data_IF_923286968904
#
_entry.id   IF_923286968904
#
_cell.length_a   1.000
_cell.length_b   1.000
_cell.length_c   1.000
_cell.angle_alpha   90.00
_cell.angle_beta   90.00
_cell.angle_gamma   90.00
#
_symmetry.space_group_name_H-M   'P 1'
#
loop_
_entity.id
_entity.type
_entity.pdbx_description
1 polymer ?
#
# COMPACT_ATOMS: atom_id res chain seq x y z
N UNK A 1 28.36 5.97 -12.56
CA UNK A 1 29.40 7.16 -11.43
C UNK A 1 28.77 8.01 -11.18
N UNK A 2 27.95 8.81 -9.96
CA UNK A 2 27.47 10.09 -9.74
C UNK A 2 27.43 10.90 -10.55
N UNK A 3 26.20 11.50 -11.07
CA UNK A 3 26.73 12.81 -11.50
C UNK A 3 27.03 13.93 -10.64
N UNK A 4 28.18 14.93 -11.67
CA UNK A 4 28.97 15.89 -10.87
C UNK A 4 28.20 17.11 -9.93
N UNK A 5 27.40 17.36 -10.96
CA UNK A 5 26.39 18.45 -10.23
C UNK A 5 25.83 17.97 -9.00
N UNK A 6 25.19 16.78 -8.94
CA UNK A 6 24.86 16.04 -7.76
C UNK A 6 26.05 15.89 -6.63
N UNK A 7 27.06 15.60 -6.57
CA UNK A 7 28.43 15.34 -5.63
C UNK A 7 28.05 16.85 -5.30
N UNK A 8 28.37 17.73 -6.03
CA UNK A 8 28.93 19.14 -5.96
C UNK A 8 28.19 19.51 -4.43
N UNK A 9 26.51 19.66 -5.37
CA UNK A 9 25.51 20.35 -4.53
C UNK A 9 25.70 19.15 -2.96
N UNK A 10 25.83 17.92 -2.78
CA UNK A 10 26.06 17.16 -1.62
C UNK A 10 27.25 17.65 -0.59
N UNK A 11 28.21 17.64 -1.49
CA UNK A 11 29.36 18.19 -0.59
C UNK A 11 28.62 19.71 -0.06
N UNK A 12 28.06 21.05 -0.74
CA UNK A 12 28.19 22.20 0.13
C UNK A 12 26.77 22.10 0.90
N UNK A 13 25.84 20.75 1.01
CA UNK A 13 24.96 20.45 1.70
C UNK A 13 25.29 19.78 3.08
N UNK A 14 25.99 18.92 2.84
CA UNK A 14 26.19 17.79 3.78
C UNK A 14 28.03 18.38 4.81
N UNK A 15 28.35 19.48 4.18
CA UNK A 15 29.99 19.52 4.57
C UNK A 15 30.75 19.11 5.16
N UNK A 16 31.09 18.09 6.27
CA UNK A 16 31.81 17.38 7.31
C UNK A 16 31.40 16.28 7.28
N UNK A 17 30.50 15.68 7.00
CA UNK A 17 29.35 14.81 6.39
C UNK A 17 29.52 14.32 5.24
N UNK A 18 30.14 14.77 4.03
CA UNK A 18 29.49 14.54 2.72
C UNK A 18 30.79 12.83 2.41
N UNK A 19 31.75 12.92 2.95
CA UNK A 19 32.67 11.79 3.13
C UNK A 19 31.76 10.55 3.08
N UNK A 20 31.28 10.27 4.30
CA UNK A 20 30.95 9.78 5.01
C UNK A 20 29.62 8.84 4.15
N UNK A 21 28.84 9.95 3.88
CA UNK A 21 27.52 10.17 3.06
C UNK A 21 28.01 9.35 1.72
N UNK A 22 29.18 9.82 1.06
CA UNK A 22 29.60 9.19 -0.48
C UNK A 22 30.05 7.68 -0.32
N UNK A 23 30.93 7.88 0.81
CA UNK A 23 31.22 5.80 1.51
C UNK A 23 29.78 5.38 1.06
N UNK A 24 29.13 5.73 1.83
CA UNK A 24 27.44 4.78 2.11
C UNK A 24 27.05 4.50 0.89
N UNK A 25 27.24 5.13 -0.67
CA UNK A 25 27.04 4.28 -1.98
C UNK A 25 28.02 3.23 -2.45
N UNK A 26 28.69 2.84 -1.24
CA UNK A 26 29.80 1.58 -1.56
C UNK A 26 29.59 0.65 -0.70
N UNK A 27 28.58 0.95 0.28
CA UNK A 27 28.38 -0.34 1.19
C UNK A 27 26.83 -1.37 0.36
N UNK A 28 26.62 -2.21 0.87
CA UNK A 28 25.77 -3.10 0.24
C UNK A 28 24.61 -2.92 1.23
N UNK A 29 23.52 -3.15 0.16
CA UNK A 29 22.38 -2.19 0.17
C UNK A 29 21.28 -2.88 0.68
N UNK A 30 20.80 -1.81 2.09
CA UNK A 30 19.76 -2.67 2.84
C UNK A 30 18.34 -3.14 2.29
N UNK A 31 18.44 -4.36 2.38
CA UNK A 31 17.19 -5.08 1.99
C UNK A 31 15.80 -4.91 3.23
N UNK A 32 14.68 -5.41 3.25
CA UNK A 32 13.72 -5.60 4.23
C UNK A 32 12.18 -5.97 3.81
N UNK A 33 11.33 -6.46 4.73
CA UNK A 33 10.43 -6.93 4.62
C UNK A 33 9.54 -6.33 5.43
N UNK A 34 7.71 -6.27 5.07
CA UNK A 34 7.14 -5.82 6.54
C UNK A 34 5.88 -7.03 6.40
N UNK A 35 5.65 -7.17 7.89
CA UNK A 35 5.07 -8.37 7.92
C UNK A 35 3.01 -7.82 7.39
N UNK A 36 2.69 -8.64 7.30
CA UNK A 36 1.25 -8.41 6.62
C UNK A 36 0.03 -8.73 7.88
N UNK A 37 -0.10 -7.94 8.83
CA UNK A 37 -1.17 -8.32 9.75
C UNK A 37 -2.59 -8.63 9.90
N UNK A 38 -3.01 -8.14 8.62
CA UNK A 38 -4.50 -9.06 8.09
C UNK A 38 -4.18 -10.28 7.52
N UNK A 39 -3.32 -10.89 7.53
CA UNK A 39 -3.12 -12.66 7.27
C UNK A 39 -3.84 -13.18 7.99
N UNK A 40 -3.68 -13.14 9.95
CA UNK A 40 -3.94 -13.56 10.84
C UNK A 40 -4.46 -12.36 11.84
N UNK A 41 -5.36 -12.92 12.95
CA UNK A 41 -5.59 -12.13 14.36
C UNK A 41 -4.43 -12.25 15.57
N UNK A 42 -3.95 -13.79 15.27
CA UNK A 42 -2.58 -13.58 16.00
C UNK A 42 -1.47 -13.62 15.37
N UNK A 43 -0.95 -12.78 15.08
CA UNK A 43 0.48 -12.88 14.03
C UNK A 43 1.63 -13.65 14.83
N UNK A 44 1.44 -13.53 16.15
CA UNK A 44 3.10 -14.33 17.23
C UNK A 44 3.51 -15.50 16.30
N UNK A 45 2.91 -16.30 16.55
CA UNK A 45 3.63 -17.76 16.01
C UNK A 45 4.27 -17.78 14.92
N UNK A 46 3.47 -16.77 14.18
CA UNK A 46 4.23 -17.02 12.29
C UNK A 46 5.15 -15.86 12.12
N UNK A 47 4.94 -14.80 12.82
CA UNK A 47 5.98 -13.98 13.51
C UNK A 47 7.39 -14.56 13.25
N UNK A 48 7.43 -14.95 14.62
CA UNK A 48 8.64 -15.61 15.28
C UNK A 48 8.91 -16.80 14.04
N UNK A 49 8.59 -17.32 13.35
CA UNK A 49 8.85 -18.68 12.69
C UNK A 49 9.20 -17.98 11.69
N UNK A 50 8.39 -16.67 10.78
CA UNK A 50 9.79 -15.36 9.75
C UNK A 50 11.01 -15.39 9.80
N UNK A 51 11.08 -14.88 11.05
CA UNK A 51 12.26 -14.37 11.63
C UNK A 51 13.36 -15.25 11.78
N UNK A 52 12.67 -16.54 12.12
CA UNK A 52 13.44 -17.32 12.28
C UNK A 52 14.27 -17.80 11.02
N UNK A 53 13.25 -18.45 10.27
CA UNK A 53 13.64 -18.43 8.23
C UNK A 53 14.46 -17.41 7.79
N UNK A 54 14.20 -16.23 8.08
CA UNK A 54 15.21 -15.00 7.20
C UNK A 54 15.94 -14.49 8.50
N UNK A 55 16.19 -15.01 9.80
CA UNK A 55 17.24 -14.01 10.52
C UNK A 55 17.05 -12.74 10.64
N UNK A 56 16.02 -12.27 10.98
CA UNK A 56 15.26 -10.42 10.68
C UNK A 56 15.40 -9.87 12.39
N UNK A 57 16.02 -9.01 11.60
CA UNK A 57 15.98 -7.58 12.31
C UNK A 57 15.00 -6.62 12.21
N UNK A 58 14.72 -6.28 13.65
CA UNK A 58 13.87 -5.21 13.89
C UNK A 58 14.45 -3.53 12.95
N UNK A 59 13.21 -2.90 11.96
CA UNK A 59 13.27 -1.69 11.60
C UNK A 59 12.61 -1.02 12.33
N UNK A 60 13.70 0.29 13.39
CA UNK A 60 13.54 1.32 14.44
C UNK A 60 11.95 1.59 14.14
N UNK A 61 11.76 2.19 12.86
CA UNK A 61 10.61 3.29 12.91
C UNK A 61 9.52 2.64 12.10
N UNK A 62 9.36 1.16 12.11
CA UNK A 62 8.29 0.33 11.39
C UNK A 62 8.13 -1.09 12.24
N UNK A 63 6.72 -1.23 12.75
CA UNK A 63 6.33 -1.96 13.75
C UNK A 63 6.63 -3.12 13.45
N UNK A 64 6.24 -3.37 12.57
CA UNK A 64 6.40 -4.92 11.25
C UNK A 64 7.29 -4.89 10.62
N UNK A 65 8.25 -4.43 10.04
CA UNK A 65 9.33 -3.97 9.05
C UNK A 65 10.58 -4.50 9.81
N UNK A 66 11.26 -5.34 8.77
CA UNK A 66 12.61 -6.15 9.02
C UNK A 66 13.38 -6.35 8.37
N UNK A 67 14.55 -5.86 8.90
CA UNK A 67 15.50 -5.96 7.84
C UNK A 67 15.90 -7.66 7.34
N UNK A 68 16.20 -8.01 6.54
CA UNK A 68 16.61 -9.63 5.82
C UNK A 68 17.85 -9.91 5.14
N UNK A 69 18.96 -10.65 4.97
CA UNK A 69 19.69 -10.46 4.19
C UNK A 69 19.69 -10.87 3.04
N UNK A 70 21.03 -10.67 2.37
CA UNK A 70 20.75 -11.08 0.48
C UNK A 70 20.49 -12.59 0.14
N UNK A 71 20.76 -13.49 1.38
CA UNK A 71 20.94 -15.00 0.84
C UNK A 71 19.50 -15.49 1.52
N UNK A 72 18.97 -14.86 2.09
CA UNK A 72 17.59 -15.15 2.43
C UNK A 72 16.26 -15.16 1.15
N UNK A 73 16.74 -14.42 0.47
CA UNK A 73 15.80 -14.37 -0.75
C UNK A 73 14.35 -14.37 -0.92
N UNK A 74 13.29 -13.87 0.44
CA UNK A 74 12.13 -13.72 0.74
C UNK A 74 11.06 -13.68 -0.10
N UNK A 75 11.18 -12.94 -1.42
CA UNK A 75 10.71 -13.22 -2.99
C UNK A 75 10.21 -14.41 -3.40
N UNK A 76 11.25 -15.38 -2.89
CA UNK A 76 11.29 -16.52 -3.95
C UNK A 76 10.51 -17.94 -2.95
N UNK A 77 9.81 -17.66 -1.58
CA UNK A 77 9.08 -18.32 -0.66
C UNK A 77 7.77 -18.13 -0.81
N UNK A 78 7.11 -19.43 -1.02
CA UNK A 78 6.02 -19.54 -1.68
C UNK A 78 5.16 -18.31 -0.11
N UNK A 79 5.42 -17.77 1.30
CA UNK A 79 4.77 -16.92 1.81
C UNK A 79 4.82 -15.77 1.26
N UNK A 80 5.32 -15.52 0.33
CA UNK A 80 5.42 -14.20 -0.63
C UNK A 80 4.11 -13.89 -1.26
N UNK A 81 3.90 -15.18 -2.07
CA UNK A 81 2.65 -15.18 -2.77
C UNK A 81 1.07 -15.26 -2.15
N UNK A 82 1.26 -15.75 -0.78
CA UNK A 82 0.56 -16.15 -0.03
C UNK A 82 0.14 -14.75 0.76
N UNK A 83 0.90 -12.89 0.37
CA UNK A 83 0.60 -11.62 0.70
C UNK A 83 1.00 -11.60 2.26
N UNK A 84 2.04 -12.87 2.86
CA UNK A 84 2.70 -12.68 4.86
C UNK A 84 2.86 -11.73 4.64
N UNK A 85 3.70 -11.16 3.48
CA UNK A 85 5.01 -9.85 3.71
C UNK A 85 5.00 -9.08 2.61
N UNK A 86 5.42 -7.97 2.55
CA UNK A 86 5.58 -7.20 1.45
C UNK A 86 7.14 -6.94 1.70
N UNK A 87 7.64 -6.97 0.46
CA UNK A 87 9.35 -6.36 0.54
C UNK A 87 9.56 -4.91 0.07
N UNK A 88 10.06 -4.43 1.13
CA UNK A 88 9.85 -2.97 0.90
C UNK A 88 11.29 -2.35 1.46
N UNK A 89 11.82 -1.15 0.71
CA UNK A 89 12.92 -0.74 1.26
C UNK A 89 13.19 0.22 2.50
N UNK A 90 13.50 0.15 3.66
CA UNK A 90 13.43 0.40 5.18
C UNK A 90 13.24 1.30 5.44
N UNK A 91 13.38 2.91 4.60
CA UNK A 91 13.49 4.34 4.98
C UNK A 91 12.07 4.62 4.22
N UNK A 92 11.58 4.35 2.97
CA UNK A 92 10.02 3.85 2.19
C UNK A 92 8.98 3.33 3.07
N UNK A 93 9.54 3.03 4.67
CA UNK A 93 8.16 2.64 5.71
C UNK A 93 7.90 3.39 6.31
N UNK A 94 8.90 4.88 6.59
CA UNK A 94 8.69 5.74 8.22
C UNK A 94 7.40 6.45 7.25
N UNK A 95 7.24 7.07 6.09
CA UNK A 95 6.20 8.17 5.98
C UNK A 95 4.74 7.44 5.85
N UNK A 96 4.18 5.74 6.09
CA UNK A 96 3.18 6.03 6.48
C UNK A 96 3.12 5.28 8.22
N UNK A 97 4.06 5.25 9.09
CA UNK A 97 4.32 5.28 10.15
C UNK A 97 4.02 6.66 10.68
N UNK A 98 4.64 7.82 10.14
CA UNK A 98 4.72 9.24 10.18
C UNK A 98 2.71 9.55 9.65
N UNK A 99 2.15 9.02 8.61
CA UNK A 99 1.13 9.28 8.72
C UNK A 99 -0.20 8.87 9.31
N UNK A 100 0.10 7.92 10.45
CA UNK A 100 -0.76 7.65 11.44
C UNK A 100 -1.92 6.47 10.97
N UNK A 101 -2.32 5.92 10.04
CA UNK A 101 -3.34 5.71 9.79
C UNK A 101 -4.46 5.05 10.77
N UNK A 102 -5.92 5.11 11.00
CA UNK A 102 -6.62 4.54 11.96
C UNK A 102 -7.80 3.89 11.33
N UNK A 103 -8.24 2.71 11.96
CA UNK A 103 -9.42 2.11 11.50
C UNK A 103 -10.71 2.97 11.69
N UNK A 104 -11.43 2.62 10.39
CA UNK A 104 -12.41 3.38 10.16
C UNK A 104 -12.50 5.00 9.04
N UNK A 105 -10.96 5.37 9.02
CA UNK A 105 -10.80 6.55 8.19
C UNK A 105 -10.91 6.44 6.92
N UNK A 106 -11.12 7.63 6.22
CA UNK A 106 -10.73 7.62 4.51
C UNK A 106 -9.50 7.95 4.67
N UNK A 107 -8.61 7.40 3.79
CA UNK A 107 -7.11 7.54 3.49
C UNK A 107 -6.94 7.92 1.89
N UNK A 108 -6.34 8.57 1.44
CA UNK A 108 -5.79 9.00 0.29
C UNK A 108 -4.47 8.50 -0.29
N UNK A 109 -3.54 7.61 -1.20
CA UNK A 109 -2.17 7.29 -1.25
C UNK A 109 -2.33 7.65 -2.35
N UNK A 110 -1.97 9.30 -2.81
CA UNK A 110 -2.42 9.88 -4.24
C UNK A 110 -1.06 9.58 -5.51
N UNK A 111 0.38 8.83 -4.87
CA UNK A 111 0.52 8.66 -6.13
C UNK A 111 1.64 7.32 -5.90
N UNK A 112 0.57 6.21 -5.59
CA UNK A 112 0.50 4.91 -4.70
C UNK A 112 1.56 4.29 -5.39
N UNK A 113 1.81 3.53 -6.71
CA UNK A 113 2.65 2.52 -7.30
C UNK A 113 3.87 2.62 -7.20
N UNK A 114 4.47 1.54 -6.47
CA UNK A 114 4.01 -0.07 -6.86
C UNK A 114 2.84 -0.44 -6.05
N UNK A 115 2.77 0.32 -4.43
CA UNK A 115 1.59 -0.92 -3.68
C UNK A 115 2.21 -0.56 -2.64
N UNK A 116 3.93 -0.47 -1.80
CA UNK A 116 4.59 -0.77 -0.56
C UNK A 116 3.59 -0.20 -0.06
N UNK A 117 3.41 1.29 0.10
CA UNK A 117 2.98 2.53 1.31
C UNK A 117 1.74 2.11 1.08
N UNK A 118 0.65 2.20 0.00
CA UNK A 118 -0.80 1.85 0.29
C UNK A 118 -1.18 0.19 1.11
N UNK A 119 -0.13 -0.64 0.66
CA UNK A 119 -0.39 -1.81 1.56
C UNK A 119 -0.38 -1.61 2.74
N UNK A 120 0.75 -0.97 3.25
CA UNK A 120 0.84 -0.78 4.88
C UNK A 120 0.01 0.01 5.73
N UNK A 121 -0.90 0.98 4.86
CA UNK A 121 -1.64 1.97 5.35
C UNK A 121 -3.05 0.91 5.67
N UNK A 122 -3.18 -0.04 4.44
CA UNK A 122 -4.73 -0.89 4.48
C UNK A 122 -4.10 -1.59 5.94
N UNK A 123 -2.89 -2.04 6.22
CA UNK A 123 -2.49 -2.72 7.65
C UNK A 123 -3.09 -1.96 8.49
N UNK A 124 -2.60 -1.06 8.89
CA UNK A 124 -2.62 -0.15 9.99
C UNK A 124 -4.16 0.00 10.16
N UNK A 125 -5.07 0.17 9.13
CA UNK A 125 -6.55 0.46 8.64
C UNK A 125 -7.15 -0.94 9.37
N UNK A 126 -6.54 -2.17 9.42
CA UNK A 126 -7.19 -3.30 9.98
C UNK A 126 -8.23 -3.90 9.46
N UNK A 127 -8.50 -3.22 7.91
CA UNK A 127 -9.55 -3.90 7.10
C UNK A 127 -10.47 -2.75 7.47
N UNK A 128 -10.73 -2.01 7.84
CA UNK A 128 -11.82 -0.67 8.09
C UNK A 128 -11.65 0.18 7.79
N UNK A 129 -12.61 0.92 6.94
CA UNK A 129 -12.74 2.00 6.61
C UNK A 129 -12.70 2.05 4.91
N UNK A 130 -11.90 3.29 4.17
CA UNK A 130 -11.80 3.21 3.17
C UNK A 130 -10.43 4.20 2.60
N UNK A 131 -9.63 2.93 1.80
CA UNK A 131 -8.22 3.57 1.57
C UNK A 131 -8.35 3.41 -0.23
N UNK A 132 -8.54 4.82 -0.68
CA UNK A 132 -8.16 5.37 -1.90
C UNK A 132 -6.62 5.51 -2.30
N UNK A 133 -6.46 4.69 -3.18
CA UNK A 133 -4.84 4.53 -3.92
C UNK A 133 -4.78 4.62 -5.38
N UNK A 134 -4.29 5.34 -5.98
CA UNK A 134 -4.15 6.25 -6.91
C UNK A 134 -2.59 6.15 -7.64
N UNK A 135 -2.88 5.96 -8.98
CA UNK A 135 -1.67 5.91 -9.76
C UNK A 135 -2.10 6.33 -11.10
N UNK A 136 -1.06 7.71 -11.70
CA UNK A 136 -1.51 8.49 -13.20
C UNK A 136 -1.38 7.34 -14.11
N UNK A 137 -0.49 6.58 -13.82
CA UNK A 137 -0.04 5.56 -15.35
C UNK A 137 -0.66 4.23 -15.33
N UNK A 138 -1.33 4.27 -16.64
CA UNK A 138 -1.93 2.64 -16.36
C UNK A 138 -1.31 1.50 -16.07
N UNK A 139 0.00 1.29 -16.42
CA UNK A 139 0.74 -0.02 -16.77
C UNK A 139 1.15 -0.13 -14.74
N UNK A 140 1.29 1.31 -14.32
CA UNK A 140 2.05 1.00 -13.03
C UNK A 140 0.51 0.96 -12.43
N UNK A 141 -0.29 1.83 -12.54
CA UNK A 141 -2.03 1.20 -11.69
C UNK A 141 -2.02 0.30 -11.71
N UNK A 142 -1.60 -1.15 -12.98
CA UNK A 142 -1.97 -1.91 -12.74
C UNK A 142 -1.07 -3.12 -11.53
N UNK A 143 0.13 -2.62 -11.26
CA UNK A 143 1.21 -3.31 -10.85
C UNK A 143 0.82 -3.33 -9.30
N UNK A 144 -0.14 -1.74 -9.17
CA UNK A 144 -0.37 -1.15 -7.98
C UNK A 144 -1.52 -2.44 -7.49
N UNK A 145 -2.42 -2.75 -8.30
CA UNK A 145 -4.05 -3.57 -7.91
C UNK A 145 -3.67 -5.02 -7.93
N UNK A 146 -2.22 -5.49 -8.69
CA UNK A 146 -2.29 -6.28 -8.08
C UNK A 146 -1.13 -7.08 -6.75
N UNK A 147 -0.52 -5.70 -6.42
CA UNK A 147 -0.09 -5.55 -4.55
C UNK A 147 -1.23 -5.37 -4.06
N UNK A 148 -2.25 -4.57 -3.94
CA UNK A 148 -3.18 -4.93 -3.12
C UNK A 148 -4.29 -5.80 -2.93
N UNK A 149 -4.66 -6.87 -4.42
CA UNK A 149 -4.78 -8.38 -4.15
C UNK A 149 -3.92 -9.28 -3.42
N UNK A 150 -2.35 -9.55 -3.71
CA UNK A 150 -1.48 -10.54 -3.14
C UNK A 150 -1.50 -10.16 -1.94
N UNK A 151 -1.48 -9.15 -1.17
CA UNK A 151 -1.83 -8.83 0.53
C UNK A 151 -3.10 -8.52 0.87
N UNK A 152 -4.09 -9.24 -0.20
CA UNK A 152 -5.55 -9.70 0.94
C UNK A 152 -6.49 -8.41 1.01
N UNK A 153 -5.67 -7.13 0.97
CA UNK A 153 -7.00 -5.99 0.69
C UNK A 153 -8.03 -6.01 0.34
N UNK A 154 -8.90 -5.71 1.34
CA UNK A 154 -11.11 -5.66 1.49
C UNK A 154 -11.39 -4.04 0.93
N UNK A 155 -10.72 -3.46 1.70
CA UNK A 155 -10.87 -1.16 1.97
C UNK A 155 -10.21 -0.85 1.10
N UNK A 156 -10.13 -1.47 -0.32
CA UNK A 156 -9.11 -0.30 -0.70
C UNK A 156 -9.77 -0.24 -2.54
N UNK A 157 -9.78 1.15 -2.77
CA UNK A 157 -10.66 1.45 -4.42
C UNK A 157 -9.01 1.61 -4.93
N UNK A 158 -8.76 1.04 -6.09
CA UNK A 158 -7.68 1.73 -7.04
C UNK A 158 -8.40 1.85 -7.54
N UNK A 159 -7.35 3.64 -8.46
CA UNK A 159 -7.74 4.50 -9.29
C UNK A 159 -6.71 4.41 -10.52
N UNK A 160 -6.74 5.19 -11.59
CA UNK A 160 -6.05 5.51 -12.80
C UNK A 160 -5.69 6.88 -12.74
N UNK A 161 -5.96 8.12 -12.13
CA UNK A 161 -6.38 9.46 -12.57
C UNK A 161 -5.32 10.11 -12.04
N UNK A 162 -5.42 11.44 -12.92
CA UNK A 162 -4.64 12.65 -12.36
C UNK A 162 -5.15 13.13 -10.94
N UNK A 163 -4.18 13.72 -10.22
CA UNK A 163 -4.41 14.69 -9.70
C UNK A 163 -5.50 15.75 -9.43
N UNK A 164 -5.51 16.13 -10.15
CA UNK A 164 -6.40 17.79 -10.24
C UNK A 164 -7.87 17.25 -10.69
N UNK A 165 -8.24 15.62 -11.62
CA UNK A 165 -9.51 15.28 -11.30
C UNK A 165 -9.93 14.79 -10.49
N UNK A 166 -8.92 13.61 -9.47
CA UNK A 166 -9.23 13.73 -8.24
C UNK A 166 -10.16 14.77 -7.57
N UNK A 167 -9.52 15.92 -7.45
CA UNK A 167 -9.39 17.29 -6.66
C UNK A 167 -10.86 17.71 -6.68
N UNK A 168 -11.14 17.61 -8.06
CA UNK A 168 -12.71 18.13 -8.50
C UNK A 168 -13.73 17.22 -7.90
N UNK A 169 -13.41 15.83 -7.76
CA UNK A 169 -14.26 14.49 -7.11
C UNK A 169 -14.33 14.94 -5.39
N UNK A 170 -13.47 15.27 -4.70
CA UNK A 170 -13.30 14.83 -3.71
C UNK A 170 -12.86 16.05 -2.94
N UNK A 171 -13.49 17.26 -2.79
CA UNK A 171 -13.21 18.36 -1.93
C UNK A 171 -13.51 17.92 -0.54
N UNK A 172 -12.35 18.14 0.26
CA UNK A 172 -12.44 18.07 1.80
C UNK A 172 -13.29 16.20 2.16
N UNK A 173 -12.59 15.70 2.05
CA UNK A 173 -13.14 14.36 1.77
C UNK A 173 -12.35 13.17 2.75
N UNK A 174 -11.25 13.40 2.82
CA UNK A 174 -9.89 12.50 3.02
C UNK A 174 -9.49 12.97 4.81
N UNK A 175 -9.83 12.10 5.72
CA UNK A 175 -9.10 12.35 6.55
C UNK A 175 -7.56 12.36 6.73
N UNK A 176 -7.16 11.50 6.20
CA UNK A 176 -5.67 11.76 5.98
C UNK A 176 -5.23 11.48 4.27
N UNK A 177 -3.82 12.12 3.76
CA UNK A 177 -3.30 11.85 2.32
C UNK A 177 -1.85 11.31 2.64
N UNK A 178 -1.40 10.91 2.13
CA UNK A 178 0.16 10.18 2.14
C UNK A 178 0.06 10.80 0.50
N UNK A 179 1.07 12.18 0.26
CA UNK A 179 1.87 12.10 -0.72
C UNK A 179 3.35 11.76 -1.15
N UNK A 180 3.22 10.17 -1.75
CA UNK A 180 4.56 10.04 -2.29
C UNK A 180 5.27 10.16 -3.49
N UNK A 181 5.72 11.65 -3.67
CA UNK A 181 5.56 12.40 -5.02
C UNK A 181 6.78 12.03 -5.88
N UNK A 182 6.22 11.76 -7.17
CA UNK A 182 7.40 11.49 -7.61
C UNK A 182 7.96 12.76 -7.42
N UNK A 183 9.91 11.88 -7.40
CA UNK A 183 11.02 13.06 -7.55
C UNK A 183 11.84 12.28 -8.66
N UNK A 184 13.11 13.35 -8.19
CA UNK A 184 14.09 13.00 -8.80
C UNK A 184 15.20 11.74 -9.20
N UNK A 185 14.46 11.05 -7.75
CA UNK A 185 14.97 9.65 -7.55
C UNK A 185 16.89 9.38 -6.82
N UNK A 186 17.17 10.24 -6.34
CA UNK A 186 18.39 10.50 -5.58
C UNK A 186 18.96 9.16 -5.05
N UNK A 187 17.93 9.41 -4.14
CA UNK A 187 18.26 7.28 -3.30
C UNK A 187 18.13 6.64 -4.11
N UNK A 188 17.42 6.60 -5.06
CA UNK A 188 17.66 4.91 -5.83
C UNK A 188 18.89 4.72 -7.10
N UNK A 189 19.78 5.94 -6.53
CA UNK A 189 21.08 5.95 -7.51
C UNK A 189 22.23 4.57 -6.99
N UNK A 190 21.75 4.19 -5.85
CA UNK A 190 22.29 3.30 -5.37
C UNK A 190 21.89 1.89 -5.95
N UNK A 191 20.58 1.94 -6.24
CA UNK A 191 19.94 0.81 -6.99
C UNK A 191 19.82 0.82 -8.38
N UNK A 192 19.86 1.61 -8.95
CA UNK A 192 19.76 1.91 -10.73
C UNK A 192 20.57 2.89 -11.01
N UNK A 193 21.23 2.29 -11.91
CA UNK A 193 22.69 3.15 -12.77
C UNK A 193 21.69 4.07 -13.89
N UNK A 194 20.83 3.51 -14.23
CA UNK A 194 20.13 4.50 -15.32
C UNK A 194 19.33 5.73 -14.74
N UNK A 195 18.95 5.67 -13.13
CA UNK A 195 18.69 6.49 -12.33
C UNK A 195 19.67 8.00 -12.55
N UNK A 196 20.79 7.37 -12.30
CA UNK A 196 22.45 8.46 -12.56
C UNK A 196 22.39 8.80 -13.75
N UNK A 197 21.81 8.39 -14.97
CA UNK A 197 22.16 8.78 -16.38
C UNK A 197 21.22 10.00 -16.78
N UNK A 198 20.10 9.29 -16.29
CA UNK A 198 18.69 10.19 -16.47
C UNK A 198 18.71 11.85 -15.86
N UNK A 199 19.53 11.56 -14.23
CA UNK A 199 19.29 12.97 -13.54
C UNK A 199 20.13 13.98 -14.18
N UNK A 200 19.25 14.85 -14.02
CA UNK A 200 19.93 16.39 -14.25
C UNK A 200 19.13 17.36 -13.04
N UNK A 201 19.97 18.86 -13.32
CA UNK A 201 19.66 19.87 -12.29
C UNK A 201 17.95 20.37 -12.92
N UNK A 202 18.43 20.22 -14.07
CA UNK A 202 16.39 21.07 -14.72
C UNK A 202 15.52 19.56 -14.28
N UNK A 203 16.00 18.32 -14.34
CA UNK A 203 14.33 16.85 -13.39
C UNK A 203 14.51 17.31 -12.41
N UNK A 204 15.08 17.92 -11.85
CA UNK A 204 15.10 18.20 -10.09
C UNK A 204 14.14 19.45 -10.28
N UNK A 205 14.33 20.47 -11.19
CA UNK A 205 13.16 21.87 -10.77
C UNK A 205 11.86 21.07 -11.32
N UNK A 206 12.39 20.49 -12.55
CA UNK A 206 10.22 19.79 -13.23
C UNK A 206 9.79 18.96 -12.41
N UNK A 207 10.65 17.78 -11.24
CA UNK A 207 9.95 17.52 -10.25
C UNK A 207 9.46 18.29 -9.15
N UNK A 208 10.22 19.17 -8.76
CA UNK A 208 9.96 19.99 -7.73
C UNK A 208 8.19 21.07 -8.33
N UNK A 209 8.69 21.48 -9.33
CA UNK A 209 7.70 22.06 -10.12
C UNK A 209 6.20 21.38 -10.46
N UNK A 210 5.99 20.07 -10.39
CA UNK A 210 5.24 19.01 -10.15
C UNK A 210 4.49 18.06 -8.57
N UNK A 211 5.45 18.57 -8.23
CA UNK A 211 5.23 18.39 -6.50
C UNK A 211 4.50 19.40 -5.86
N UNK A 212 4.89 20.87 -6.45
CA UNK A 212 3.67 22.00 -6.07
C UNK A 212 2.25 21.96 -6.80
N UNK A 213 1.58 21.20 -7.49
CA UNK A 213 0.65 20.76 -8.24
C UNK A 213 0.13 20.07 -7.76
N UNK A 214 0.97 18.90 -7.19
CA UNK A 214 0.05 17.41 -6.20
C UNK A 214 0.09 18.15 -5.03
N UNK A 215 0.38 18.47 -4.40
CA UNK A 215 0.27 19.18 -3.23
C UNK A 215 -1.03 20.17 -3.01
N UNK A 216 -0.76 20.78 -4.12
CA UNK A 216 -2.28 21.96 -4.44
C UNK A 216 -3.34 20.98 -4.38
N UNK A 217 -3.21 20.27 -5.25
CA UNK A 217 -4.74 18.95 -5.10
C UNK A 217 -4.53 18.35 -3.96
N UNK A 218 -3.77 18.30 -2.98
CA UNK A 218 -3.60 16.91 -1.86
C UNK A 218 -4.44 18.16 -0.86
N UNK A 219 -4.06 19.21 -0.64
CA UNK A 219 -4.39 20.17 -0.24
C UNK A 219 -5.97 20.54 -0.08
N UNK A 220 -6.82 20.91 -1.38
CA UNK A 220 -8.40 20.98 -1.41
C UNK A 220 -9.03 19.84 -1.03
N UNK A 221 -8.12 18.19 -1.32
CA UNK A 221 -9.23 16.90 -0.96
C UNK A 221 -8.72 16.68 0.82
N UNK A 222 -8.08 17.28 1.84
CA UNK A 222 -7.98 16.91 2.89
C UNK A 222 -9.29 17.87 3.52
N UNK A 223 -9.91 17.42 4.82
CA UNK A 223 -10.64 18.14 5.75
C UNK A 223 -10.19 18.62 6.15
N UNK A 224 -10.69 19.88 6.90
CA UNK A 224 -9.97 20.71 8.13
C UNK A 224 -9.98 19.42 9.35
N UNK A 225 -8.89 19.75 9.85
CA UNK A 225 -8.02 18.89 11.31
C UNK A 225 -7.28 17.11 10.53
N UNK A 226 -7.00 17.59 8.81
CA UNK A 226 -6.75 16.17 8.62
C UNK A 226 -5.49 16.40 8.56
N UNK A 227 -4.38 15.30 8.20
CA UNK A 227 -3.30 15.25 8.44
C UNK A 227 -2.77 14.67 7.02
N UNK A 228 -2.26 15.79 6.49
CA UNK A 228 -0.98 15.27 5.07
C UNK A 228 0.39 15.12 5.32
N UNK A 229 0.84 13.55 4.90
CA UNK A 229 2.34 13.23 4.69
C UNK A 229 2.82 13.66 3.18
N UNK A 230 3.62 14.77 3.43
CA UNK A 230 4.78 14.27 1.99
C UNK A 230 5.89 13.29 2.54
N UNK A 231 6.70 13.26 1.12
CA UNK A 231 7.50 12.32 1.19
C UNK A 231 8.45 11.52 -0.37
N UNK A 232 9.39 11.91 -0.42
CA UNK A 232 10.05 12.02 -1.78
C UNK A 232 11.08 10.66 -1.69
N UNK A 233 12.13 9.93 -1.90
CA UNK A 233 13.16 9.38 -2.26
C UNK A 233 14.20 10.46 -3.22
N UNK A 234 14.22 11.39 -2.95
CA UNK A 234 15.40 11.98 -3.33
C UNK A 234 15.95 13.17 -2.13
N UNK A 235 17.58 13.25 -2.20
CA UNK A 235 18.03 14.48 -1.69
C UNK A 235 18.08 15.80 -1.59
N UNK A 236 17.58 16.19 -2.92
CA UNK A 236 17.47 17.54 -3.64
C UNK A 236 16.58 18.46 -2.43
N UNK A 237 17.25 20.04 -2.21
CA UNK A 237 16.37 20.71 -1.14
C UNK A 237 15.40 21.19 -2.04
N UNK A 238 15.04 21.49 -3.02
CA UNK A 238 14.20 22.17 -4.35
C UNK A 238 12.73 21.34 -4.07
N UNK A 239 13.22 19.86 -3.82
CA UNK A 239 12.02 18.81 -4.05
C UNK A 239 11.45 18.47 -2.75
N UNK A 240 12.44 18.68 -1.52
CA UNK A 240 12.23 18.54 0.38
C UNK A 240 11.81 20.02 0.70
N UNK A 241 12.48 20.54 1.78
CA UNK A 241 12.51 21.84 2.33
C UNK A 241 11.84 22.77 1.37
N UNK A 242 12.29 23.35 -0.04
CA UNK A 242 11.51 23.68 -0.67
C UNK A 242 10.31 23.48 -1.68
N UNK A 243 9.66 22.77 -1.34
CA UNK A 243 8.12 22.36 -1.76
C UNK A 243 7.58 22.30 -0.64
N UNK A 244 7.95 22.02 0.60
CA UNK A 244 6.97 22.61 1.64
C UNK A 244 7.30 23.89 2.23
N UNK A 245 8.34 24.70 2.00
CA UNK A 245 8.38 26.10 1.95
C UNK A 245 7.65 26.47 1.40
N UNK A 246 7.22 26.24 -0.63
CA UNK A 246 6.60 27.50 -1.04
C UNK A 246 4.93 27.14 -1.01
N UNK A 247 4.48 24.99 -0.39
CA UNK A 247 2.97 25.06 -0.08
C UNK A 247 2.56 25.94 1.15
N UNK A 248 3.49 25.72 2.10
CA UNK A 248 3.13 26.75 3.66
C UNK A 248 3.18 27.95 3.20
N UNK A 249 4.12 28.35 2.42
CA UNK A 249 3.67 30.40 1.90
C UNK A 249 2.15 30.43 0.95
N UNK A 250 1.55 29.42 0.61
CA UNK A 250 0.59 29.66 -0.14
C UNK A 250 -0.89 29.26 0.84
N UNK A 251 -0.21 28.25 1.58
CA UNK A 251 -1.31 27.56 3.14
C UNK A 251 -1.17 27.71 3.96
N UNK A 252 -1.65 29.20 4.92
CA UNK A 252 -1.63 29.56 6.15
C UNK A 252 -2.49 28.63 6.75
N UNK A 253 -3.55 27.68 6.64
CA UNK A 253 -4.38 26.60 6.89
C UNK A 253 -3.65 25.35 7.35
N UNK A 254 -2.23 25.12 6.96
CA UNK A 254 -1.42 24.28 7.18
C UNK A 254 -0.17 24.62 7.84
N UNK A 255 -0.06 23.28 9.04
CA UNK A 255 1.40 23.63 9.89
C UNK A 255 2.24 22.48 9.65
N UNK A 256 3.50 22.43 10.06
CA UNK A 256 4.27 21.17 10.33
C UNK A 256 4.06 20.88 11.63
N UNK A 257 3.77 19.79 11.80
CA UNK A 257 3.54 19.17 12.88
C UNK A 257 5.47 18.38 12.69
N UNK A 258 6.21 18.59 14.20
CA UNK A 258 7.16 18.29 14.04
C UNK A 258 7.35 16.56 14.67
N UNK A 259 8.17 16.14 13.94
CA UNK A 259 8.94 15.01 13.87
C UNK A 259 9.53 14.30 15.09
N UNK A 260 8.82 13.50 15.81
CA UNK A 260 9.48 12.98 17.33
C UNK A 260 10.96 11.54 16.50
N UNK A 261 11.87 11.94 16.43
CA UNK A 261 12.92 11.49 15.60
C UNK A 261 13.55 10.16 16.77
N UNK A 262 13.20 10.61 17.96
CA UNK A 262 13.60 9.87 18.79
C UNK A 262 13.16 8.47 19.52
N UNK A 263 11.68 8.97 19.52
CA UNK A 263 10.35 7.67 19.34
C UNK A 263 10.73 6.93 18.39
N UNK A 264 11.36 7.24 17.21
CA UNK A 264 11.40 6.31 15.95
C UNK A 264 12.35 5.53 16.13
N UNK A 265 13.57 6.09 16.82
CA UNK A 265 14.85 5.12 16.95
C UNK A 265 15.46 6.11 15.68
N UNK A 266 15.37 7.03 15.50
CA UNK A 266 16.06 7.89 14.65
C UNK A 266 17.15 8.82 14.85
N UNK A 267 19.01 8.24 14.58
CA UNK A 267 19.30 9.06 15.11
C UNK A 267 19.40 10.96 14.34
N UNK A 268 20.38 11.46 15.80
CA UNK A 268 20.30 12.69 15.58
C UNK A 268 21.12 13.21 14.11
N UNK A 269 20.83 14.26 13.82
CA UNK A 269 21.15 14.85 12.31
C UNK A 269 20.58 14.55 11.26
N UNK A 270 18.90 14.05 11.16
CA UNK A 270 18.50 13.83 10.49
C UNK A 270 17.39 14.71 10.47
N UNK A 271 16.99 15.86 11.05
CA UNK A 271 16.32 17.27 10.98
C UNK A 271 15.79 17.73 9.45
N UNK A 272 15.43 18.58 8.92
CA UNK A 272 15.46 19.20 7.71
C UNK A 272 16.26 20.08 7.93
N UNK A 273 16.48 21.55 6.79
CA UNK A 273 17.53 21.64 6.90
C UNK A 273 17.25 23.13 6.27
N UNK A 274 16.53 24.40 7.28
CA UNK A 274 16.50 25.23 6.89
C UNK A 274 17.32 26.30 5.83
N UNK A 275 18.51 26.31 6.07
CA UNK A 275 19.84 26.63 5.55
C UNK A 275 19.75 26.42 3.75
N UNK A 276 19.14 25.49 3.25
CA UNK A 276 19.07 25.20 2.42
C UNK A 276 18.22 25.35 0.98
N UNK A 277 17.50 26.27 1.81
CA UNK A 277 16.58 26.82 0.70
C UNK A 277 16.46 28.28 1.18
N UNK A 278 16.38 29.57 0.28
CA UNK A 278 16.27 31.03 0.41
C UNK A 278 15.19 31.30 1.55
N UNK A 279 13.79 31.00 1.32
CA UNK A 279 12.66 30.77 2.15
C UNK A 279 12.09 30.02 3.33
N UNK A 280 12.51 29.42 4.33
CA UNK A 280 12.53 28.26 5.01
C UNK A 280 11.09 28.39 5.87
N UNK A 281 10.08 27.65 5.70
CA UNK A 281 8.99 27.32 6.25
C UNK A 281 9.66 27.65 7.89
N UNK A 282 8.45 28.51 8.58
CA UNK A 282 8.89 28.10 10.08
C UNK A 282 8.42 26.09 10.65
N UNK A 283 9.49 26.03 11.61
CA UNK A 283 9.40 24.51 11.98
C UNK A 283 9.59 23.40 11.12
N UNK A 284 10.49 24.05 9.85
CA UNK A 284 11.22 22.68 8.52
C UNK A 284 11.98 22.66 9.30
N UNK A 285 12.57 22.45 10.73
CA UNK A 285 13.63 21.70 11.23
C UNK A 285 12.95 20.36 11.84
N UNK A 286 11.10 20.32 11.77
CA UNK A 286 10.21 19.43 12.46
C UNK A 286 10.43 18.22 11.23
N UNK A 287 10.89 18.93 9.67
CA UNK A 287 10.65 17.55 9.39
C UNK A 287 11.91 16.41 9.03
N UNK A 288 11.87 15.44 8.28
CA UNK A 288 12.69 14.35 8.46
C UNK A 288 13.53 13.87 7.30
N UNK A 289 14.65 13.86 7.64
CA UNK A 289 15.88 12.82 6.58
C UNK A 289 16.57 12.06 6.80
N UNK A 290 16.25 10.73 6.08
CA UNK A 290 16.56 9.72 6.40
C UNK A 290 17.73 9.38 5.97
N UNK A 291 18.89 9.62 6.15
CA UNK A 291 20.60 9.56 5.69
C UNK A 291 21.16 7.92 5.26
N UNK A 292 21.25 8.19 3.98
CA UNK A 292 22.07 6.60 4.03
C UNK A 292 23.12 6.36 5.02
N UNK A 293 24.04 7.70 5.60
CA UNK A 293 25.48 7.10 5.90
C UNK A 293 24.94 7.44 7.99
N UNK A 294 23.80 7.70 8.14
CA UNK A 294 23.20 7.77 9.29
C UNK A 294 22.74 6.63 9.85
N UNK A 295 21.80 5.75 8.78
CA UNK A 295 20.81 4.86 9.25
C UNK A 295 20.68 3.94 7.99
N UNK A 296 20.10 2.58 8.04
CA UNK A 296 20.18 1.30 7.43
C UNK A 296 18.92 1.54 6.52
N UNK A 297 19.27 2.21 5.16
CA UNK A 297 18.42 2.26 4.41
C UNK A 297 19.15 3.55 3.22
N UNK A 298 17.75 3.35 2.08
CA UNK A 298 18.34 4.19 0.83
C UNK A 298 18.40 5.77 0.90
N UNK A 299 17.66 6.11 2.03
CA UNK A 299 17.21 7.68 2.16
C UNK A 299 15.76 8.21 1.84
N UNK A 300 15.19 8.99 2.56
CA UNK A 300 14.03 9.31 2.56
C UNK A 300 13.98 10.86 3.07
N UNK A 301 12.83 11.81 2.13
CA UNK A 301 12.69 12.76 3.04
C UNK A 301 11.01 12.65 3.18
N UNK A 302 10.96 12.94 4.62
CA UNK A 302 9.26 13.49 4.99
C UNK A 302 8.83 14.09 5.86
N UNK A 303 7.65 14.91 5.62
CA UNK A 303 7.24 16.62 5.92
C UNK A 303 5.78 15.67 6.94
N UNK A 304 5.25 15.98 7.56
CA UNK A 304 3.78 15.77 8.29
C UNK A 304 3.76 17.58 8.38
N UNK A 305 2.26 17.40 7.57
CA UNK A 305 1.26 18.99 7.81
C UNK A 305 -0.26 18.24 8.48
N UNK A 306 -0.30 19.33 8.83
CA UNK A 306 -2.14 19.37 9.69
C UNK A 306 -2.74 20.67 9.45
N UNK A 307 -3.50 20.34 8.54
CA UNK A 307 -4.88 21.29 8.18
C UNK A 307 -5.39 21.55 9.20
N UNK A 308 -5.06 23.08 10.01
CA UNK A 308 -6.11 23.68 10.89
C UNK A 308 -7.18 23.69 10.70
N UNK A 309 -8.61 23.80 11.46
CA UNK A 309 -9.55 23.89 11.88
C UNK A 309 -10.00 22.36 12.31
N UNK A 310 -11.47 21.82 12.75
CA UNK A 310 -11.87 20.89 12.86
C UNK A 310 -13.10 20.83 12.37
N UNK A 311 -13.54 19.38 12.17
CA UNK A 311 -14.52 18.98 11.51
C UNK A 311 -16.07 19.62 12.27
N UNK A 312 -17.34 20.11 12.29
CA UNK A 312 -18.17 20.07 12.43
C UNK A 312 -19.01 18.60 12.89
N UNK A 313 -19.43 18.62 14.19
CA UNK A 313 -20.31 17.73 13.97
C UNK A 313 -21.40 17.39 13.66
N UNK A 314 -20.89 15.96 13.37
CA UNK A 314 -22.17 15.47 11.91
C UNK A 314 -21.43 15.28 10.64
N UNK A 315 -20.31 16.53 10.42
CA UNK A 315 -20.10 16.20 8.85
C UNK A 315 -19.92 14.83 8.32
N UNK A 316 -20.46 14.81 7.41
CA UNK A 316 -20.57 13.72 6.26
C UNK A 316 -19.52 14.38 4.65
N UNK A 317 -18.34 13.78 4.67
CA UNK A 317 -18.01 14.39 3.67
C UNK A 317 -18.25 13.26 2.01
N UNK A 318 -18.67 14.20 1.07
CA UNK A 318 -19.47 13.32 0.15
C UNK A 318 -18.44 14.14 -1.57
N UNK A 319 -18.30 12.94 -2.12
CA UNK A 319 -17.54 13.18 -3.62
C UNK A 319 -18.74 13.89 -4.53
N UNK A 320 -17.98 14.77 -5.27
CA UNK A 320 -19.11 15.02 -6.43
C UNK A 320 -19.70 14.04 -7.17
N UNK A 321 -19.22 12.98 -7.05
CA UNK A 321 -19.98 11.70 -7.84
C UNK A 321 -21.04 10.95 -7.24
N UNK A 322 -21.15 12.04 -6.23
CA UNK A 322 -22.30 10.81 -4.64
C UNK A 322 -21.39 9.59 -4.22
N UNK A 323 -21.87 8.97 -3.67
CA UNK A 323 -21.42 7.18 -2.72
C UNK A 323 -21.85 6.42 -4.37
N UNK A 324 -21.51 5.04 -4.17
CA UNK A 324 -21.65 4.32 -4.95
C UNK A 324 -22.87 3.59 -3.88
N UNK A 325 -24.02 3.53 -4.74
CA UNK A 325 -25.34 2.70 -4.05
C UNK A 325 -25.24 1.02 -4.72
N UNK A 326 -24.62 0.71 -5.12
CA UNK A 326 -24.22 -1.06 -5.15
C UNK A 326 -25.68 -1.34 -5.89
N UNK A 327 -25.46 -2.90 -5.86
CA UNK A 327 -26.56 -4.09 -6.33
C UNK A 327 -27.59 -4.07 -5.54
N UNK A 328 -29.01 -3.33 -5.69
CA UNK A 328 -30.52 -3.62 -4.96
C UNK A 328 -30.10 -4.98 -4.07
N UNK A 329 -30.44 -5.26 -3.07
CA UNK A 329 -30.60 -6.72 -2.46
C UNK A 329 -31.59 -7.72 -3.38
N UNK A 330 -32.81 -7.11 -3.49
CA UNK A 330 -33.27 -8.14 -4.61
C UNK A 330 -32.86 -8.46 -5.90
N UNK A 331 -32.51 -7.86 -6.63
CA UNK A 331 -31.52 -7.87 -8.04
C UNK A 331 -30.60 -8.59 -7.57
N UNK A 332 -29.45 -8.47 -6.55
CA UNK A 332 -28.19 -9.59 -6.23
C UNK A 332 -28.60 -11.12 -6.00
N UNK A 333 -29.56 -11.18 -5.48
CA UNK A 333 -30.26 -12.76 -4.71
C UNK A 333 -30.74 -13.37 -6.34
N UNK A 334 -31.30 -12.61 -7.25
CA UNK A 334 -31.99 -13.21 -8.61
C UNK A 334 -31.17 -13.53 -9.47
N UNK A 335 -30.28 -12.39 -9.49
CA UNK A 335 -29.17 -12.40 -10.61
C UNK A 335 -27.49 -12.73 -10.32
N UNK A 336 -27.15 -13.07 -9.27
CA UNK A 336 -26.06 -13.85 -8.55
C UNK A 336 -26.47 -14.68 -7.74
N UNK A 337 -27.54 -15.82 -7.98
CA UNK A 337 -27.84 -16.72 -7.08
C UNK A 337 -27.05 -17.88 -6.54
N UNK A 338 -25.78 -17.99 -8.13
CA UNK A 338 -24.46 -18.93 -8.10
C UNK A 338 -23.61 -18.68 -6.87
N UNK A 339 -23.36 -17.31 -6.57
CA UNK A 339 -22.71 -16.56 -5.80
C UNK A 339 -22.98 -16.85 -4.12
N UNK A 340 -24.54 -17.10 -4.48
CA UNK A 340 -24.94 -17.09 -2.85
C UNK A 340 -24.83 -18.81 -2.71
N UNK A 341 -24.87 -19.53 -3.78
CA UNK A 341 -24.81 -21.23 -3.67
C UNK A 341 -23.40 -21.58 -2.92
N UNK A 342 -22.65 -20.40 -3.78
CA UNK A 342 -21.23 -20.83 -3.68
C UNK A 342 -20.92 -20.47 -1.88
N UNK A 343 -21.33 -19.41 -1.71
CA UNK A 343 -20.99 -18.47 -0.76
C UNK A 343 -21.62 -19.64 0.80
N UNK A 344 -23.00 -20.56 0.72
CA UNK A 344 -23.40 -20.85 1.52
C UNK A 344 -23.23 -22.45 1.90
N UNK A 345 -21.83 -22.81 0.66
CA UNK A 345 -21.36 -24.26 0.40
C UNK A 345 -19.66 -23.34 1.32
N UNK A 346 -19.04 -22.90 0.99
CA UNK A 346 -17.78 -22.54 1.12
C UNK A 346 -17.58 -21.76 2.48
N UNK A 347 -18.18 -20.85 3.03
CA UNK A 347 -18.03 -20.39 3.92
C UNK A 347 -18.46 -20.95 5.38
N UNK A 348 -17.70 -20.32 6.59
CA UNK A 348 -18.33 -21.03 7.83
C UNK A 348 -19.41 -19.56 7.94
N UNK A 349 -20.60 -20.16 8.86
CA UNK A 349 -21.68 -18.91 9.28
C UNK A 349 -21.83 -17.69 10.21
N UNK A 350 -20.34 -18.08 11.07
CA UNK A 350 -19.98 -16.90 12.08
C UNK A 350 -19.22 -15.99 11.41
N UNK A 351 -18.12 -16.15 10.82
CA UNK A 351 -16.71 -15.09 9.92
C UNK A 351 -17.49 -14.35 8.96
N UNK A 352 -17.98 -15.05 8.38
CA UNK A 352 -18.33 -14.46 6.53
C UNK A 352 -19.68 -13.90 6.99
N UNK A 353 -20.44 -13.71 8.14
CA UNK A 353 -21.56 -12.64 8.64
C UNK A 353 -21.01 -11.32 8.73
N UNK A 354 -19.75 -11.44 9.78
CA UNK A 354 -18.86 -9.80 10.30
C UNK A 354 -18.38 -9.50 8.70
N UNK A 355 -17.89 -10.07 7.94
CA UNK A 355 -17.40 -9.25 6.39
C UNK A 355 -18.69 -9.33 5.72
N UNK A 356 -19.89 -9.38 5.77
CA UNK A 356 -20.98 -8.72 4.93
C UNK A 356 -20.80 -9.61 3.62
N UNK A 357 -20.33 -10.38 3.36
CA UNK A 357 -20.14 -11.51 2.62
C UNK A 357 -21.07 -12.82 2.11
N UNK A 358 -21.98 -13.38 3.08
CA UNK A 358 -22.90 -14.15 3.07
C UNK A 358 -24.75 -13.66 2.60
N UNK A 359 -25.09 -12.36 3.04
CA UNK A 359 -25.75 -11.49 3.16
C UNK A 359 -26.25 -10.56 2.07
N UNK A 360 -27.32 -10.96 1.28
CA UNK A 360 -27.28 -10.07 0.54
C UNK A 360 -28.22 -8.52 0.78
N UNK A 361 -27.59 -7.81 0.69
CA UNK A 361 -27.43 -6.26 1.16
C UNK A 361 -26.61 -5.26 0.40
N UNK A 362 -26.52 -4.17 0.70
CA UNK A 362 -25.68 -3.07 0.22
C UNK A 362 -24.10 -3.61 0.25
N UNK A 363 -23.51 -2.96 -0.54
CA UNK A 363 -22.33 -3.28 -0.83
C UNK A 363 -21.65 -4.28 -1.35
N UNK A 364 -22.34 -4.41 -2.39
CA UNK A 364 -21.78 -5.69 -3.98
C UNK A 364 -22.35 -4.57 -4.92
N UNK A 365 -21.19 -4.98 -6.02
CA UNK A 365 -21.07 -3.70 -7.25
C UNK A 365 -20.72 -4.65 -8.29
N UNK A 366 -21.28 -4.50 -9.14
CA UNK A 366 -20.91 -5.79 -10.61
C UNK A 366 -20.33 -5.02 -11.70
N UNK A 367 -18.99 -5.23 -12.22
CA UNK A 367 -18.72 -5.26 -13.56
C UNK A 367 -18.52 -5.92 -14.48
N UNK A 368 -19.50 -6.01 -15.58
CA UNK A 368 -19.68 -6.96 -16.12
C UNK A 368 -19.93 -8.12 -15.57
N UNK A 369 -19.61 -9.16 -15.95
CA UNK A 369 -19.95 -10.55 -15.11
C UNK A 369 -19.05 -10.34 -13.70
N UNK A 370 -18.33 -9.80 -12.95
CA UNK A 370 -17.48 -9.91 -12.03
C UNK A 370 -18.29 -9.08 -10.89
N UNK A 371 -18.03 -9.68 -9.75
CA UNK A 371 -18.93 -9.28 -8.65
C UNK A 371 -17.63 -8.92 -7.82
N UNK A 372 -18.11 -7.40 -6.40
CA UNK A 372 -17.28 -7.13 -5.86
C UNK A 372 -17.82 -6.29 -4.89
N UNK A 373 -17.23 -6.79 -3.28
CA UNK A 373 -17.47 -6.13 -2.12
C UNK A 373 -16.69 -4.81 -1.89
N UNK A 374 -17.86 -3.96 -1.99
CA UNK A 374 -17.25 -2.67 -1.81
C UNK A 374 -16.61 -2.52 -0.39
N UNK A 375 -15.48 -1.37 -0.19
CA UNK A 375 -15.45 -0.61 0.89
C UNK A 375 -16.34 0.21 1.51
N UNK A 376 -16.48 0.41 3.01
CA UNK A 376 -17.50 1.47 3.33
C UNK A 376 -17.55 2.61 2.68
N UNK A 377 -18.64 3.37 2.48
CA UNK A 377 -18.70 5.22 2.06
C UNK A 377 -17.68 4.91 0.66
N UNK A 378 -17.92 4.10 -0.04
CA UNK A 378 -17.24 4.04 -1.43
C UNK A 378 -17.88 5.10 -2.18
N UNK A 379 -16.88 5.98 -2.90
CA UNK A 379 -17.25 7.33 -3.53
C UNK A 379 -18.18 6.64 -4.79
N UNK A 380 -19.02 7.41 -5.19
CA UNK A 380 -19.87 7.00 -6.95
C UNK A 380 -18.59 6.73 -8.03
N UNK A 381 -18.36 5.73 -8.78
CA UNK A 381 -17.64 5.59 -9.84
C UNK A 381 -17.58 6.27 -11.19
N UNK A 382 -18.79 7.04 -11.55
CA UNK A 382 -18.74 7.59 -12.46
C UNK A 382 -18.35 8.91 -13.28
N UNK A 383 -17.56 8.70 -14.00
CA UNK A 383 -16.74 9.39 -14.13
C UNK A 383 -15.19 9.00 -13.87
N UNK A 384 -15.50 8.34 -12.97
CA UNK A 384 -13.47 7.93 -12.23
C UNK A 384 -13.27 6.48 -13.29
N UNK A 385 -11.79 6.45 -13.49
CA UNK A 385 -11.01 5.02 -14.33
C UNK A 385 -11.20 4.22 -12.85
N UNK A 386 -11.71 2.80 -12.85
CA UNK A 386 -11.48 2.55 -11.97
C UNK A 386 -10.75 1.12 -12.04
N UNK A 387 -9.74 0.38 -11.61
CA UNK A 387 -9.33 -0.71 -11.68
C UNK A 387 -9.98 -1.91 -10.79
N UNK A 388 -10.02 -1.31 -9.19
CA UNK A 388 -10.66 -2.30 -8.44
C UNK A 388 -11.33 -1.19 -7.53
N UNK A 389 -12.67 -1.84 -7.64
CA UNK A 389 -13.56 -1.06 -6.81
C UNK A 389 -13.93 -1.49 -5.22
N UNK A 390 -13.12 -2.37 -4.83
CA UNK A 390 -12.98 -3.50 -3.48
C UNK A 390 -12.42 -4.82 -3.77
N UNK A 391 -12.88 -5.51 -2.57
CA UNK A 391 -12.54 -7.31 -2.98
C UNK A 391 -13.69 -7.68 -3.92
N UNK A 392 -12.11 -7.94 -5.49
CA UNK A 392 -13.08 -9.31 -5.97
C UNK A 392 -13.36 -10.43 -5.81
N UNK A 393 -14.83 -10.62 -5.28
CA UNK A 393 -15.47 -11.72 -5.28
C UNK A 393 -15.42 -13.22 -6.31
N UNK A 394 -15.46 -12.83 -7.69
CA UNK A 394 -15.38 -13.82 -8.34
C UNK A 394 -16.06 -13.19 -9.79
N UNK A 395 -16.47 -14.18 -10.62
CA UNK A 395 -17.03 -13.54 -12.13
C UNK A 395 -18.34 -15.23 -11.65
N UNK A 396 -19.02 -14.65 -12.39
CA UNK A 396 -20.64 -15.45 -12.93
C UNK A 396 -20.19 -15.86 -14.20
N UNK A 397 -20.20 -17.32 -14.58
CA UNK A 397 -20.19 -18.28 -15.54
C UNK A 397 -21.45 -18.61 -16.08
N UNK A 398 -21.40 -19.46 -17.16
CA UNK A 398 -22.91 -19.93 -17.35
C UNK A 398 -23.23 -21.30 -16.27
N UNK A 399 -24.18 -21.01 -15.63
CA UNK A 399 -24.31 -21.95 -14.44
C UNK A 399 -23.70 -22.23 -13.43
N UNK A 400 -22.72 -21.31 -12.90
CA UNK A 400 -21.32 -21.46 -11.95
C UNK A 400 -21.19 -19.92 -11.73
N UNK A 401 -20.54 -19.49 -10.27
CA UNK A 401 -19.54 -19.10 -10.00
C UNK A 401 -18.06 -19.33 -9.69
N UNK A 402 -17.57 -18.71 -10.46
CA UNK A 402 -16.05 -18.71 -10.36
C UNK A 402 -15.09 -17.63 -9.45
N UNK A 403 -15.34 -18.65 -8.11
CA UNK A 403 -14.25 -17.42 -6.92
C UNK A 403 -12.87 -16.72 -7.45
N UNK A 404 -13.00 -15.56 -7.34
CA UNK A 404 -11.35 -14.59 -7.50
C UNK A 404 -10.40 -15.29 -6.89
N UNK A 405 -9.07 -15.54 -7.28
CA UNK A 405 -8.07 -15.54 -6.52
C UNK A 405 -8.02 -14.35 -5.21
N UNK A 406 -8.01 -13.02 -5.68
CA UNK A 406 -8.21 -12.20 -4.42
C UNK A 406 -9.17 -12.55 -3.32
N UNK A 407 -10.17 -12.93 -3.46
CA UNK A 407 -11.28 -13.24 -2.56
C UNK A 407 -10.44 -14.68 -1.57
N UNK A 408 -9.99 -15.54 -2.52
CA UNK A 408 -8.64 -16.56 -1.72
C UNK A 408 -7.93 -15.78 -0.48
N UNK A 409 -6.97 -15.13 -1.17
CA UNK A 409 -6.12 -13.87 -0.55
C UNK A 409 -6.41 -13.22 0.44
N UNK A 410 -7.94 -12.98 0.77
CA UNK A 410 -8.79 -12.26 1.72
C UNK A 410 -9.26 -12.84 2.58
N UNK A 411 -9.36 -13.86 2.74
CA UNK A 411 -10.04 -15.31 3.52
C UNK A 411 -9.01 -15.64 4.32
N UNK A 412 -9.04 -16.19 5.51
CA UNK A 412 -8.55 -16.45 5.85
C UNK A 412 -9.02 -17.85 7.18
N UNK A 413 -8.25 -19.38 6.79
CA UNK A 413 -8.70 -20.68 7.23
C UNK A 413 -10.22 -20.73 8.05
N UNK A 414 -10.16 -20.24 9.11
CA UNK A 414 -11.37 -19.79 9.92
C UNK A 414 -12.79 -19.22 8.90
N UNK A 415 -12.46 -18.95 7.97
CA UNK A 415 -13.41 -17.87 7.32
C UNK A 415 -14.15 -19.20 6.24
N UNK A 416 -13.34 -20.46 6.10
CA UNK A 416 -13.95 -21.58 5.23
C UNK A 416 -14.36 -22.79 5.83
N UNK A 417 -15.60 -23.36 5.16
CA UNK A 417 -15.38 -24.95 5.74
C UNK A 417 -14.07 -25.45 5.01
N UNK A 418 -13.59 -25.79 4.21
CA UNK A 418 -12.38 -26.38 3.94
C UNK A 418 -11.44 -25.99 3.44
N UNK A 419 -10.53 -26.46 4.15
CA UNK A 419 -9.11 -25.67 4.39
C UNK A 419 -8.13 -27.14 3.59
N UNK A 420 -7.25 -26.82 3.16
CA UNK A 420 -5.79 -27.55 2.54
C UNK A 420 -4.95 -26.95 2.80
N UNK A 421 -4.03 -27.41 3.95
CA UNK A 421 -2.79 -26.90 4.15
C UNK A 421 -1.76 -27.78 3.99
N UNK A 422 -0.88 -26.79 2.91
CA UNK A 422 0.36 -27.46 2.14
C UNK A 422 1.71 -27.12 3.01
N UNK A 423 2.37 -28.55 2.70
CA UNK A 423 4.18 -28.04 3.54
C UNK A 423 4.34 -26.89 2.30
N UNK A 424 5.72 -25.77 2.58
CA UNK A 424 6.64 -25.06 1.73
C UNK A 424 6.87 -26.09 0.29
N UNK A 425 7.10 -27.59 0.42
CA UNK A 425 7.64 -28.09 -1.21
C UNK A 425 6.14 -27.62 -1.78
N UNK A 426 4.91 -28.62 -1.35
CA UNK A 426 3.88 -28.45 -1.73
C UNK A 426 3.36 -27.31 -2.52
N UNK A 427 3.56 -26.00 -1.44
CA UNK A 427 2.98 -24.69 -1.82
C UNK A 427 3.86 -24.08 -3.47
N UNK A 428 5.52 -24.79 -3.15
CA UNK A 428 5.77 -24.62 -4.75
C UNK A 428 5.37 -24.92 -5.90
N UNK A 429 4.92 -26.59 -5.32
CA UNK A 429 4.51 -27.23 -6.44
C UNK A 429 2.94 -27.01 -6.68
N UNK A 430 2.22 -26.03 -6.08
CA UNK A 430 0.77 -25.68 -6.22
C UNK A 430 1.09 -24.30 -7.04
N UNK A 431 2.28 -23.57 -6.56
CA UNK A 431 2.07 -22.03 -7.38
C UNK A 431 3.07 -22.31 -8.81
N UNK A 432 3.29 -23.45 -9.13
CA UNK A 432 3.27 -24.13 -10.02
C UNK A 432 2.56 -24.80 -11.42
N UNK A 433 1.18 -24.42 -10.53
CA UNK A 433 0.08 -25.18 -10.95
C UNK A 433 -0.38 -26.68 -11.31
N UNK A 434 0.59 -27.66 -10.22
CA UNK A 434 0.53 -28.82 -10.10
C UNK A 434 -0.62 -29.63 -8.96
N UNK A 435 -1.33 -30.26 -9.75
CA UNK A 435 -2.97 -30.93 -9.22
C UNK A 435 -2.20 -32.05 -7.96
N UNK A 436 -3.01 -32.51 -6.68
CA UNK A 436 -2.87 -33.72 -5.91
C UNK A 436 -3.66 -34.52 -5.60
N UNK A 437 -3.23 -35.37 -5.31
CA UNK A 437 -4.65 -36.73 -4.88
C UNK A 437 -4.91 -36.68 -3.74
N UNK A 438 -6.23 -36.56 -3.81
CA UNK A 438 -6.85 -35.66 -2.67
C UNK A 438 -8.22 -36.49 -2.23
N UNK A 439 -8.48 -36.87 -0.91
CA UNK A 439 -9.55 -37.68 -0.11
C UNK A 439 -10.42 -36.31 0.67
N UNK A 440 -11.63 -36.54 0.36
CA UNK A 440 -12.36 -35.55 1.32
C UNK A 440 -13.76 -35.31 0.64
N UNK A 441 -14.17 -34.15 0.68
CA UNK A 441 -15.53 -34.01 -0.08
C UNK A 441 -15.47 -32.99 -0.95
N UNK A 442 -16.50 -33.11 -1.95
CA UNK A 442 -16.25 -32.59 -3.69
C UNK A 442 -16.83 -30.96 -2.88
N UNK A 443 -15.99 -30.32 -3.42
CA UNK A 443 -15.96 -28.53 -3.01
C UNK A 443 -14.74 -27.93 -3.40
N UNK A 444 -14.99 -26.45 -3.02
CA UNK A 444 -14.22 -25.91 -3.03
C UNK A 444 -13.17 -25.23 -1.87
N UNK A 445 -11.65 -25.33 -1.93
CA UNK A 445 -11.29 -25.54 -0.81
C UNK A 445 -10.45 -24.41 -0.56
N UNK A 446 -9.84 -23.87 0.27
CA UNK A 446 -8.99 -22.71 0.66
C UNK A 446 -7.95 -23.16 0.58
N UNK A 447 -6.73 -23.10 -0.39
CA UNK A 447 -5.48 -23.69 -0.10
C UNK A 447 -4.55 -22.61 0.60
N UNK A 448 -4.00 -23.54 1.78
CA UNK A 448 -3.16 -22.57 2.82
C UNK A 448 -1.62 -23.34 2.98
N UNK A 449 -0.40 -21.98 2.86
CA UNK A 449 0.53 -22.59 3.73
C UNK A 449 0.77 -21.75 4.97
N UNK A 450 1.02 -22.87 6.04
CA UNK A 450 1.08 -21.90 7.67
C UNK A 450 -0.12 -21.21 8.05
N UNK A 451 -1.36 -22.03 7.84
CA UNK A 451 -2.46 -21.13 7.50
C UNK A 451 -2.49 -20.00 7.11
N UNK A 452 -1.74 -19.74 5.99
CA UNK A 452 -2.11 -18.34 5.24
C UNK A 452 -2.49 -18.65 4.29
N UNK A 453 -3.79 -18.11 3.34
CA UNK A 453 -4.44 -18.14 2.09
C UNK A 453 -3.44 -18.45 1.09
N UNK A 454 -3.33 -19.16 0.47
CA UNK A 454 -2.49 -19.28 -1.06
C UNK A 454 -3.30 -18.91 -2.48
N UNK A 455 -4.17 -19.60 -2.46
CA UNK A 455 -5.42 -19.25 -3.07
C UNK A 455 -6.61 -20.71 -3.72
N UNK A 456 -7.24 -21.12 -4.66
CA UNK A 456 -8.33 -22.00 -4.44
C UNK A 456 -8.24 -23.49 -5.21
N UNK A 457 -8.48 -24.18 -4.49
CA UNK A 457 -8.34 -25.56 -4.99
C UNK A 457 -10.07 -26.03 -5.18
N UNK A 458 -9.86 -26.86 -6.30
CA UNK A 458 -11.11 -27.87 -6.13
C UNK A 458 -11.57 -29.37 -6.31
N UNK A 459 -11.56 -30.02 -5.39
CA UNK A 459 -11.75 -31.43 -5.00
C UNK A 459 -13.18 -31.98 -5.97
N UNK A 460 -12.65 -32.85 -6.71
CA UNK A 460 -13.65 -33.64 -7.75
C UNK A 460 -13.03 -35.15 -8.32
N UNK A 461 -13.27 -35.88 -7.98
CA UNK A 461 -13.13 -37.03 -8.67
C UNK A 461 -11.98 -37.67 -7.65
N UNK A 462 -11.26 -37.55 -6.49
CA UNK A 462 -10.08 -37.92 -6.01
C UNK A 462 -8.61 -37.13 -6.62
N UNK A 463 -8.92 -35.95 -7.00
CA UNK A 463 -8.15 -35.01 -6.98
C UNK A 463 -8.27 -33.39 -7.19
N UNK A 464 -7.64 -32.81 -6.51
CA UNK A 464 -7.37 -31.51 -6.20
C UNK A 464 -7.31 -31.06 -7.22
N UNK A 465 -8.12 -30.18 -8.11
CA UNK A 465 -7.45 -29.20 -8.94
C UNK A 465 -6.89 -27.73 -8.77
N UNK A 466 -5.75 -27.38 -9.75
CA UNK A 466 -5.18 -26.17 -9.07
C UNK A 466 -6.01 -25.58 -9.99
N UNK A 467 -6.21 -24.21 -8.84
CA UNK A 467 -7.66 -22.87 -9.35
C UNK A 467 -6.01 -21.84 -8.95
N UNK A 468 -4.64 -22.01 -9.18
CA UNK A 468 -3.99 -20.76 -9.21
C UNK A 468 -4.00 -20.29 -10.54
N UNK A 469 -3.92 -18.38 -10.44
CA UNK A 469 -4.56 -18.39 -11.78
C UNK A 469 -2.97 -18.05 -12.43
N UNK A 470 -3.26 -18.88 -13.55
CA UNK A 470 -2.37 -19.96 -14.95
C UNK A 470 -1.61 -18.45 -14.97
N UNK A 471 -1.42 -16.77 -15.18
CA UNK A 471 -0.93 -15.54 -15.65
C UNK A 471 0.35 -15.60 -14.38
N UNK A 472 0.09 -15.90 -13.10
CA UNK A 472 0.93 -15.55 -12.00
C UNK A 472 1.58 -17.36 -12.03
N UNK A 473 1.75 -18.49 -12.37
CA UNK A 473 2.83 -19.43 -12.01
C UNK A 473 3.90 -19.46 -11.96
N UNK A 474 5.17 -19.95 -12.12
CA UNK A 474 6.30 -19.30 -11.80
C UNK A 474 6.53 -20.60 -12.59
#
# INVERSE_FOLDING_TARGET
MLPQSFTERMQGLLESEYEEFLASFEHEKYQALRLNPLKRDDMSVITEKVKQTFQLQQVPWAENGYYYTKEDQPGKHPWHEAGLYYIQEPSAMAPVTLLSPQPGERILDLCASPGGKSTQIASAMEGEGLLVTNEIHPARAKILSENVERMGIRNACVLNETPEHLADIFEEYFDRILVDAPCSGEGMFRKNEVACEEWSPENVQLCADRQDGILECAARMLVPGGRLVYSTCTFAPAENEGSISRFLAKHEEFEIVPIDKKELGIPEGCDGIPGCVENPAPGITGTLRLWPHKLRGEGHYAAVLQKKGELTEGYQPVSATGSEKGIPAKNLTKDWAEYFNFAKETFSEEQTIKAGLCTAGEGFLAFGDNLYRMPERMPGVKGLKVLRPGLHLGTLKKNRFEPAHALALALRPEDVKHVWKLSVEEAAAYLKGQTFSAEGEKGWYLICVDDCSLGWGKLAGGVMKNHYPKGLRK
#
